data_IF_064841505626
#
_entry.id   IF_064841505626
#
_cell.length_a   1.000
_cell.length_b   1.000
_cell.length_c   1.000
_cell.angle_alpha   90.00
_cell.angle_beta   90.00
_cell.angle_gamma   90.00
#
_symmetry.space_group_name_H-M   'P 1'
#
loop_
_entity.id
_entity.type
_entity.pdbx_description
1 polymer ?
#
# COMPACT_ATOMS: atom_id res chain seq x y z
N UNK A 1 36.41 -5.05 -21.49
CA UNK A 1 36.52 -3.85 -20.70
C UNK A 1 35.45 -3.98 -19.86
N UNK A 2 36.77 -4.01 -18.13
CA UNK A 2 35.52 -4.30 -17.24
C UNK A 2 35.17 -2.89 -16.77
N UNK A 3 33.79 -2.54 -15.94
CA UNK A 3 33.79 -1.19 -15.75
C UNK A 3 33.85 -1.41 -14.56
N UNK A 4 34.68 0.12 -14.08
CA UNK A 4 35.09 0.85 -12.86
C UNK A 4 34.67 0.17 -11.38
N UNK A 5 35.91 -1.08 -10.85
CA UNK A 5 35.45 -1.41 -9.48
C UNK A 5 34.93 -0.59 -8.58
N UNK A 6 35.02 0.68 -8.97
CA UNK A 6 33.94 1.67 -7.77
C UNK A 6 32.76 2.03 -7.85
N UNK A 7 32.14 1.48 -8.95
CA UNK A 7 30.54 1.73 -8.63
C UNK A 7 29.74 1.00 -8.12
N UNK A 8 30.31 -0.38 -8.04
CA UNK A 8 29.70 -1.84 -7.78
C UNK A 8 30.30 -1.21 -5.85
N UNK A 9 31.27 -1.26 -5.41
CA UNK A 9 31.44 -1.09 -4.16
C UNK A 9 30.29 0.78 -3.65
N UNK A 10 30.30 1.77 -4.39
CA UNK A 10 29.57 2.47 -3.87
C UNK A 10 27.60 1.94 -4.19
N UNK A 11 27.50 1.14 -4.68
CA UNK A 11 26.06 0.70 -4.52
C UNK A 11 25.90 -0.23 -3.14
N UNK A 12 26.94 -0.99 -2.85
CA UNK A 12 27.01 -2.00 -1.80
C UNK A 12 26.36 -0.89 -0.67
N UNK A 13 27.30 0.28 -0.52
CA UNK A 13 27.49 0.27 0.78
C UNK A 13 26.30 1.82 1.36
N UNK A 14 25.38 1.96 -0.42
CA UNK A 14 24.10 2.60 0.38
C UNK A 14 22.69 1.69 0.03
N UNK A 15 23.25 0.53 0.00
CA UNK A 15 22.05 -0.27 -0.26
C UNK A 15 21.75 -1.26 1.34
N UNK A 16 20.54 -0.65 1.98
CA UNK A 16 20.65 -1.94 3.26
C UNK A 16 19.33 -2.91 2.62
N UNK A 17 19.89 -3.73 2.86
CA UNK A 17 18.96 -5.21 2.72
C UNK A 17 17.71 -5.43 3.56
N UNK A 18 16.78 -5.15 3.19
CA UNK A 18 15.71 -5.71 4.07
C UNK A 18 15.06 -6.88 3.92
N UNK A 19 15.32 -8.06 4.84
CA UNK A 19 14.55 -9.24 4.71
C UNK A 19 13.10 -9.26 5.99
N UNK A 20 12.27 -9.94 4.68
CA UNK A 20 11.41 -10.13 5.95
C UNK A 20 11.22 -11.70 6.48
N UNK A 21 11.40 -11.92 7.92
CA UNK A 21 11.65 -12.90 8.35
C UNK A 21 10.11 -13.17 8.45
N UNK A 22 9.37 -14.44 7.93
CA UNK A 22 8.43 -15.05 8.32
C UNK A 22 8.08 -15.92 9.58
N UNK A 23 7.30 -15.49 10.31
CA UNK A 23 7.23 -16.19 11.92
C UNK A 23 7.16 -17.80 11.12
N UNK A 24 7.58 -18.93 11.71
CA UNK A 24 7.38 -20.48 11.57
C UNK A 24 6.22 -21.11 11.90
N UNK A 25 5.64 -20.53 12.88
CA UNK A 25 4.13 -20.79 14.18
C UNK A 25 3.28 -19.63 13.96
N UNK A 26 1.92 -19.91 14.23
CA UNK A 26 1.03 -19.25 14.33
C UNK A 26 0.82 -18.03 15.03
N UNK A 27 1.02 -16.73 14.88
CA UNK A 27 0.82 -15.94 15.85
C UNK A 27 -0.56 -15.53 16.48
N UNK A 28 -0.51 -14.98 17.97
CA UNK A 28 -1.26 -14.76 17.94
C UNK A 28 -1.82 -13.12 17.77
N UNK A 29 -2.75 -12.75 16.90
CA UNK A 29 -2.83 -11.15 16.80
C UNK A 29 -3.28 -10.69 17.59
N UNK A 30 -3.41 -9.16 17.97
CA UNK A 30 -4.15 -8.57 19.00
C UNK A 30 -5.10 -8.25 18.21
N UNK A 31 -6.65 -8.75 18.72
CA UNK A 31 -7.87 -8.51 18.55
C UNK A 31 -7.80 -7.56 18.44
N UNK A 32 -8.97 -6.63 17.28
CA UNK A 32 -9.35 -5.66 17.39
C UNK A 32 -9.91 -5.14 18.45
N UNK A 33 -10.72 -4.01 19.33
CA UNK A 33 -10.96 -3.76 20.37
C UNK A 33 -12.61 -4.26 20.15
N UNK A 34 -12.59 -5.77 20.49
CA UNK A 34 -13.91 -6.68 20.70
C UNK A 34 -14.75 -5.59 21.21
N UNK A 35 -16.10 -4.95 20.79
CA UNK A 35 -17.59 -4.75 21.89
C UNK A 35 -17.77 -5.86 22.09
N UNK A 36 -17.87 -6.08 23.57
CA UNK A 36 -18.82 -7.06 24.07
C UNK A 36 -20.11 -8.07 24.01
N UNK A 37 -20.33 -7.78 22.87
CA UNK A 37 -21.46 -8.48 21.75
C UNK A 37 -20.79 -9.78 20.69
N UNK A 38 -19.64 -9.96 20.40
CA UNK A 38 -19.42 -10.98 20.31
C UNK A 38 -19.20 -12.43 20.42
N UNK A 39 -18.81 -12.30 22.16
CA UNK A 39 -19.09 -13.41 22.48
C UNK A 39 -20.03 -14.48 22.94
N UNK A 40 -21.54 -13.90 22.30
CA UNK A 40 -22.43 -14.67 22.50
C UNK A 40 -23.16 -15.13 21.52
N UNK A 41 -21.67 -15.45 20.50
CA UNK A 41 -22.94 -15.24 18.77
C UNK A 41 -21.75 -16.78 17.93
N UNK A 42 -20.79 -17.33 19.43
CA UNK A 42 -19.81 -18.34 18.46
C UNK A 42 -21.04 -19.71 18.62
N UNK A 43 -22.16 -20.09 19.62
CA UNK A 43 -22.24 -20.99 19.48
C UNK A 43 -23.58 -21.07 18.02
N UNK A 44 -23.87 -20.15 18.16
CA UNK A 44 -25.32 -19.86 16.59
C UNK A 44 -24.90 -19.76 15.64
N UNK A 45 -23.24 -19.27 15.40
CA UNK A 45 -22.45 -19.65 14.33
C UNK A 45 -22.42 -21.04 13.82
N UNK A 46 -21.92 -21.87 14.76
CA UNK A 46 -21.93 -23.54 14.52
C UNK A 46 -23.11 -23.93 14.40
N UNK A 47 -24.29 -23.69 14.65
CA UNK A 47 -25.50 -24.01 14.35
C UNK A 47 -25.68 -23.59 13.18
N UNK A 48 -25.93 -22.90 12.85
CA UNK A 48 -25.96 -22.62 11.32
C UNK A 48 -25.35 -23.00 10.29
N UNK A 49 -23.96 -22.60 10.41
CA UNK A 49 -22.44 -23.62 9.52
C UNK A 49 -23.11 -25.30 9.37
N UNK A 50 -23.31 -26.37 11.25
CA UNK A 50 -24.00 -27.39 10.63
C UNK A 50 -25.24 -27.53 10.07
N UNK A 51 -26.27 -26.84 9.86
CA UNK A 51 -27.49 -26.29 9.26
C UNK A 51 -27.00 -26.43 7.47
N UNK A 52 -26.31 -25.81 6.83
CA UNK A 52 -25.61 -25.69 6.05
C UNK A 52 -24.71 -26.83 5.70
N UNK A 53 -23.71 -27.74 6.19
CA UNK A 53 -23.28 -28.81 5.81
C UNK A 53 -24.24 -29.69 5.84
N UNK A 54 -25.20 -30.06 6.25
CA UNK A 54 -26.57 -30.93 6.53
C UNK A 54 -27.40 -30.34 4.93
N UNK A 55 -26.78 -29.48 4.34
CA UNK A 55 -27.77 -28.82 2.86
C UNK A 55 -28.88 -28.36 3.28
N UNK A 56 -29.25 -28.04 4.95
CA UNK A 56 -30.74 -27.84 5.40
C UNK A 56 -30.80 -26.41 4.83
N UNK A 57 -29.85 -25.38 4.53
CA UNK A 57 -29.53 -24.19 4.81
C UNK A 57 -28.57 -23.47 3.37
N UNK A 58 -28.70 -22.56 2.51
CA UNK A 58 -27.74 -21.80 1.77
C UNK A 58 -27.10 -21.56 2.57
N UNK A 59 -25.35 -21.79 2.30
CA UNK A 59 -24.34 -20.85 2.89
C UNK A 59 -24.27 -19.29 2.30
N UNK A 60 -25.05 -18.76 1.51
CA UNK A 60 -25.44 -17.11 1.04
C UNK A 60 -26.24 -16.59 2.53
N UNK A 61 -27.67 -17.43 3.08
CA UNK A 61 -28.02 -17.00 3.66
C UNK A 61 -27.47 -16.72 5.18
N UNK A 62 -26.61 -17.50 5.70
CA UNK A 62 -25.74 -16.99 6.69
C UNK A 62 -24.40 -16.16 6.45
N UNK A 63 -24.36 -15.29 7.60
CA UNK A 63 -23.11 -14.93 7.66
C UNK A 63 -22.03 -15.56 8.25
N UNK A 64 -20.85 -15.79 7.04
CA UNK A 64 -20.08 -17.00 7.04
C UNK A 64 -19.17 -16.01 8.19
N UNK A 65 -19.17 -15.12 8.76
CA UNK A 65 -18.17 -14.78 9.95
C UNK A 65 -18.69 -14.87 11.42
N UNK A 66 -19.67 -14.29 11.30
CA UNK A 66 -20.35 -14.48 12.68
C UNK A 66 -21.56 -15.55 13.13
N UNK A 67 -22.24 -15.92 11.75
CA UNK A 67 -23.30 -16.77 12.19
C UNK A 67 -24.99 -16.38 12.13
N UNK A 68 -24.64 -15.32 11.70
CA UNK A 68 -26.13 -14.51 11.94
C UNK A 68 -26.81 -14.77 10.51
N UNK A 69 -28.14 -15.10 10.37
CA UNK A 69 -29.05 -15.03 9.65
C UNK A 69 -29.61 -13.78 8.70
N UNK A 70 -29.32 -12.62 9.87
CA UNK A 70 -29.75 -11.10 8.85
C UNK A 70 -28.32 -10.86 8.33
N UNK A 71 -28.53 -11.53 6.89
CA UNK A 71 -27.58 -11.26 5.83
C UNK A 71 -27.93 -9.78 5.10
N UNK A 72 -27.22 -8.99 4.63
CA UNK A 72 -27.49 -8.08 3.83
C UNK A 72 -26.64 -8.05 2.75
N UNK A 73 -25.87 -8.41 2.39
CA UNK A 73 -24.55 -8.72 1.16
C UNK A 73 -23.72 -10.24 1.43
N UNK A 74 -23.57 -10.01 0.48
CA UNK A 74 -22.55 -11.03 -0.23
C UNK A 74 -21.20 -11.07 0.59
N UNK A 75 -20.91 -12.17 1.09
CA UNK A 75 -19.26 -12.22 1.97
C UNK A 75 -18.34 -11.97 0.28
N UNK A 76 -16.99 -11.01 0.60
CA UNK A 76 -16.66 -10.36 -0.80
C UNK A 76 -15.68 -11.43 -1.48
N UNK A 77 -15.09 -12.19 -0.57
CA UNK A 77 -13.91 -12.79 -1.07
C UNK A 77 -14.46 -14.60 -0.91
N UNK A 78 -15.51 -14.92 -0.21
CA UNK A 78 -15.62 -16.27 -0.13
C UNK A 78 -17.58 -16.35 -0.57
N UNK A 79 -17.73 -17.34 -0.93
CA UNK A 79 -19.18 -17.69 -1.10
C UNK A 79 -19.67 -18.22 0.54
N UNK A 80 -20.87 -16.91 0.74
CA UNK A 80 -21.47 -17.37 2.03
C UNK A 80 -22.15 -15.55 1.95
N UNK A 81 -22.38 -15.59 3.35
CA UNK A 81 -23.51 -14.19 3.37
C UNK A 81 -22.63 -12.96 4.54
N UNK A 82 -23.08 -12.55 4.49
CA UNK A 82 -22.30 -11.05 5.31
C UNK A 82 -23.69 -10.22 6.29
N UNK A 83 -23.62 -10.00 7.59
CA UNK A 83 -24.47 -9.36 8.25
C UNK A 83 -23.59 -7.57 8.08
N UNK A 84 -24.66 -6.40 9.05
CA UNK A 84 -24.54 -5.46 8.64
C UNK A 84 -22.78 -4.98 9.90
N UNK A 85 -22.96 -5.98 11.37
CA UNK A 85 -22.14 -5.81 11.77
C UNK A 85 -20.82 -6.34 11.34
N UNK A 86 -20.59 -7.14 10.72
CA UNK A 86 -19.44 -8.15 9.99
C UNK A 86 -19.18 -7.04 9.06
N UNK A 87 -20.11 -6.81 8.27
CA UNK A 87 -19.53 -5.71 6.73
C UNK A 87 -19.52 -4.26 7.62
N UNK A 88 -19.47 -3.95 8.81
CA UNK A 88 -18.47 -2.77 9.17
C UNK A 88 -17.58 -2.83 9.59
N UNK A 89 -17.26 -4.13 10.38
CA UNK A 89 -16.39 -4.60 11.00
C UNK A 89 -14.78 -4.69 9.78
N UNK A 90 -15.46 -5.72 8.58
CA UNK A 90 -14.95 -5.64 7.88
C UNK A 90 -14.19 -4.03 6.95
N UNK A 91 -15.14 -3.49 6.99
CA UNK A 91 -14.50 -2.07 6.25
C UNK A 91 -13.56 -1.09 7.27
N UNK A 92 -13.72 -1.29 8.35
CA UNK A 92 -12.76 -1.15 9.39
C UNK A 92 -11.20 -1.03 9.07
N UNK A 93 -11.26 -3.16 9.13
CA UNK A 93 -10.01 -3.98 9.23
C UNK A 93 -9.88 -3.87 8.28
N UNK A 94 -10.02 -3.84 6.74
CA UNK A 94 -9.34 -4.15 5.60
C UNK A 94 -8.38 -3.07 5.40
N UNK A 95 -7.25 -3.97 5.08
CA UNK A 95 -6.17 -3.39 4.62
C UNK A 95 -5.32 -2.91 6.47
N UNK A 96 -5.94 -3.07 7.18
CA UNK A 96 -4.96 -2.71 8.87
C UNK A 96 -4.00 -3.58 8.73
N UNK A 97 -2.38 -3.44 8.93
CA UNK A 97 -1.05 -4.08 9.37
C UNK A 97 -0.83 -4.04 10.66
N UNK A 98 -0.13 -5.08 10.59
CA UNK A 98 0.42 -5.12 12.26
C UNK A 98 2.09 -4.71 11.80
N UNK A 99 2.85 -4.77 12.93
CA UNK A 99 3.97 -4.14 12.90
C UNK A 99 4.72 -4.78 12.02
N UNK A 100 4.90 -6.00 11.46
CA UNK A 100 5.71 -6.74 10.69
C UNK A 100 5.11 -6.66 9.07
N UNK A 101 4.00 -5.63 8.88
CA UNK A 101 3.34 -5.72 7.80
C UNK A 101 2.66 -6.40 7.40
N UNK A 102 1.92 -7.43 7.80
CA UNK A 102 0.90 -8.30 7.81
C UNK A 102 -0.42 -8.21 8.09
N UNK A 103 -1.07 -8.53 7.34
CA UNK A 103 -2.98 -7.92 7.91
C UNK A 103 -3.39 -8.75 9.47
N UNK A 104 -3.63 -7.76 10.50
CA UNK A 104 -3.85 -7.94 11.88
C UNK A 104 -5.07 -9.01 11.52
N UNK A 105 -5.73 -9.47 11.01
CA UNK A 105 -7.03 -10.40 10.91
C UNK A 105 -7.21 -10.93 10.10
N UNK A 106 -8.23 -12.53 10.63
CA UNK A 106 -8.34 -13.16 9.35
C UNK A 106 -8.99 -12.71 8.50
N UNK A 107 -8.90 -13.53 7.22
CA UNK A 107 -9.93 -12.86 6.15
C UNK A 107 -11.36 -13.67 5.99
N UNK A 108 -11.82 -14.32 6.75
CA UNK A 108 -13.09 -14.69 6.43
C UNK A 108 -13.87 -14.39 7.62
N UNK A 109 -13.56 -14.02 9.07
CA UNK A 109 -14.43 -13.32 10.17
C UNK A 109 -13.95 -11.94 10.59
N UNK A 110 -12.91 -11.60 10.38
CA UNK A 110 -12.01 -10.17 11.02
C UNK A 110 -12.29 -10.10 12.12
N UNK A 111 -12.05 -11.08 12.41
CA UNK A 111 -11.60 -11.08 13.97
C UNK A 111 -9.94 -11.40 14.35
N UNK A 112 -9.27 -11.02 15.44
CA UNK A 112 -7.77 -11.38 15.81
C UNK A 112 -8.19 -13.26 16.47
N UNK A 113 -7.35 -13.29 16.78
CA UNK A 113 -6.78 -14.61 17.45
C UNK A 113 -6.05 -15.41 17.01
N UNK A 114 -5.99 -16.89 17.01
CA UNK A 114 -4.91 -17.93 16.68
C UNK A 114 -4.88 -17.75 15.49
N UNK A 115 -4.16 -17.28 14.38
CA UNK A 115 -4.02 -17.03 13.09
C UNK A 115 -2.99 -17.89 12.37
N UNK A 116 -3.30 -18.35 11.27
CA UNK A 116 -2.38 -18.98 10.19
C UNK A 116 -2.00 -17.65 8.79
N UNK A 117 -0.73 -17.98 8.72
CA UNK A 117 -0.07 -16.65 7.98
C UNK A 117 -0.20 -17.35 6.61
N UNK A 118 -0.42 -16.63 5.42
CA UNK A 118 -0.27 -17.43 4.13
C UNK A 118 1.57 -17.63 3.60
N UNK A 119 2.06 -18.49 3.41
CA UNK A 119 3.32 -18.64 3.19
C UNK A 119 3.87 -17.85 1.66
N UNK A 120 3.08 -17.64 0.78
CA UNK A 120 2.76 -16.85 -0.55
C UNK A 120 3.49 -15.82 -0.48
N UNK A 121 4.50 -15.35 -0.97
CA UNK A 121 5.24 -14.38 -1.00
C UNK A 121 4.47 -12.96 -1.36
N UNK A 122 3.59 -12.90 -2.13
CA UNK A 122 3.39 -12.10 -2.40
C UNK A 122 1.40 -11.43 -1.71
N UNK A 123 1.22 -12.50 -1.02
CA UNK A 123 0.46 -12.67 0.17
C UNK A 123 0.46 -12.23 1.63
N UNK A 124 -0.45 -11.38 2.19
CA UNK A 124 0.02 -11.08 3.33
C UNK A 124 -1.74 -11.07 3.98
N UNK A 125 -1.97 -11.87 3.59
CA UNK A 125 -3.62 -12.33 4.63
C UNK A 125 -3.01 -13.86 5.32
N UNK A 126 -4.39 -13.33 6.45
CA UNK A 126 -4.41 -14.94 7.37
C UNK A 126 -5.91 -15.44 7.03
N UNK A 127 -5.41 -17.01 7.59
CA UNK A 127 -6.75 -17.44 8.19
C UNK A 127 -6.90 -17.87 9.93
N UNK A 128 -8.21 -17.35 10.19
CA UNK A 128 -8.06 -17.95 12.02
C UNK A 128 -7.90 -19.86 11.65
N UNK A 129 -7.40 -20.09 13.06
CA UNK A 129 -7.75 -21.41 13.43
C UNK A 129 -8.90 -21.62 13.01
N UNK A 130 -10.13 -21.07 13.91
CA UNK A 130 -11.50 -20.84 14.44
C UNK A 130 -12.01 -21.50 12.70
N UNK A 131 -11.52 -20.32 12.27
CA UNK A 131 -12.52 -20.37 10.51
C UNK A 131 -11.99 -21.49 9.94
N UNK A 132 -10.94 -21.79 9.94
CA UNK A 132 -10.25 -23.34 8.74
C UNK A 132 -10.95 -24.86 9.57
N UNK A 133 -10.98 -25.10 11.23
CA UNK A 133 -11.81 -25.59 11.30
C UNK A 133 -13.25 -25.94 11.11
N UNK A 134 -13.71 -24.97 10.91
CA UNK A 134 -15.08 -24.31 11.21
C UNK A 134 -15.88 -24.66 9.44
N UNK A 135 -15.40 -24.48 8.60
CA UNK A 135 -15.57 -24.40 7.29
C UNK A 135 -15.18 -24.91 6.36
N UNK A 136 -13.83 -25.62 6.55
CA UNK A 136 -13.39 -26.60 5.63
C UNK A 136 -13.58 -27.96 6.32
N UNK A 137 -12.85 -28.42 7.36
CA UNK A 137 -13.42 -30.06 8.34
C UNK A 137 -13.42 -30.02 9.32
N UNK A 138 -13.61 -30.89 9.95
CA UNK A 138 -12.65 -31.27 11.70
C UNK A 138 -11.44 -31.82 11.09
N UNK A 139 -10.45 -31.20 11.77
CA UNK A 139 -9.01 -31.51 11.89
C UNK A 139 -8.44 -31.10 11.16
N UNK A 140 -9.11 -29.68 10.27
CA UNK A 140 -8.04 -29.06 9.09
C UNK A 140 -7.66 -28.17 9.81
N UNK A 141 -7.70 -27.30 10.78
CA UNK A 141 -6.91 -26.89 11.60
C UNK A 141 -5.54 -27.01 11.82
N UNK A 142 -5.56 -28.33 11.93
CA UNK A 142 -4.09 -29.08 12.71
C UNK A 142 -3.31 -29.83 11.42
N UNK A 143 -4.44 -29.91 10.16
CA UNK A 143 -3.37 -30.21 9.21
C UNK A 143 -3.10 -29.24 8.53
N UNK A 144 -3.71 -27.45 8.39
CA UNK A 144 -3.27 -26.61 8.38
C UNK A 144 -1.75 -25.97 9.43
N UNK A 145 -2.28 -26.08 10.72
CA UNK A 145 -0.85 -25.49 11.11
C UNK A 145 0.41 -26.91 10.79
N UNK A 146 0.17 -27.75 10.62
CA UNK A 146 1.04 -28.77 9.92
C UNK A 146 2.27 -28.48 8.64
N UNK A 147 1.03 -27.68 7.85
CA UNK A 147 1.41 -27.43 6.25
C UNK A 147 2.24 -26.14 5.99
N UNK A 148 3.89 -26.40 5.91
CA UNK A 148 4.74 -25.37 5.88
C UNK A 148 5.48 -25.44 4.52
N UNK A 149 5.64 -24.08 3.95
CA UNK A 149 4.65 -23.01 4.18
C UNK A 149 3.12 -23.28 3.68
N UNK A 150 2.32 -22.81 4.93
CA UNK A 150 1.02 -22.77 4.46
C UNK A 150 0.08 -21.77 3.66
N UNK A 151 -0.83 -22.16 2.66
CA UNK A 151 -1.21 -21.05 1.65
C UNK A 151 -2.59 -21.06 1.73
N UNK A 152 -3.21 -19.57 2.03
CA UNK A 152 -4.69 -19.43 2.68
C UNK A 152 -5.08 -19.85 0.82
N UNK A 153 -6.34 -19.72 1.50
CA UNK A 153 -7.99 -20.20 0.52
C UNK A 153 -7.82 -18.96 -0.57
N UNK A 154 -7.60 -17.80 -0.36
CA UNK A 154 -7.19 -16.92 -1.55
C UNK A 154 -6.48 -17.06 -2.32
N UNK A 155 -5.10 -18.07 -1.97
CA UNK A 155 -3.65 -18.16 -2.80
C UNK A 155 -3.67 -19.86 -3.49
N UNK A 156 -5.08 -20.88 -3.23
CA UNK A 156 -4.78 -22.23 -3.64
C UNK A 156 -5.91 -22.00 -4.69
N UNK A 157 -5.24 -22.73 -5.61
CA UNK A 157 -5.79 -23.58 -6.53
C UNK A 157 -7.06 -23.83 -6.35
N UNK A 158 -8.37 -23.47 -7.12
CA UNK A 158 -9.89 -23.51 -6.94
C UNK A 158 -9.92 -25.48 -6.98
N UNK A 159 -10.25 -25.79 -5.81
CA UNK A 159 -11.16 -26.68 -5.33
C UNK A 159 -11.87 -26.90 -3.92
N UNK A 160 -12.18 -28.20 -3.55
CA UNK A 160 -13.05 -28.76 -2.49
C UNK A 160 -12.63 -27.94 -1.24
N UNK A 161 -12.71 -27.08 -0.71
CA UNK A 161 -11.92 -27.06 0.46
C UNK A 161 -13.14 -26.77 1.53
N UNK A 162 -13.98 -27.69 1.76
CA UNK A 162 -15.47 -27.91 2.61
C UNK A 162 -16.28 -26.68 2.06
N UNK A 163 -16.68 -25.78 2.53
CA UNK A 163 -17.65 -24.84 2.56
C UNK A 163 -16.70 -23.38 2.25
N UNK A 164 -15.62 -23.49 2.35
CA UNK A 164 -14.98 -22.47 2.24
C UNK A 164 -14.28 -22.06 1.46
N UNK A 165 -15.30 -21.24 -0.23
CA UNK A 165 -14.94 -21.67 -1.04
C UNK A 165 -14.99 -20.05 -1.92
N UNK A 166 -13.68 -19.52 -2.79
CA UNK A 166 -13.12 -18.76 -3.50
C UNK A 166 -14.23 -18.10 -4.41
N UNK A 167 -14.84 -17.28 -4.02
CA UNK A 167 -15.83 -16.07 -5.43
C UNK A 167 -14.94 -16.01 -6.36
N UNK A 168 -15.28 -16.45 -8.12
CA UNK A 168 -14.48 -16.02 -9.06
C UNK A 168 -14.46 -14.58 -9.59
N UNK A 169 -15.57 -13.96 -8.76
CA UNK A 169 -15.80 -12.38 -8.89
C UNK A 169 -15.64 -11.82 -7.63
N UNK A 170 -14.12 -12.49 -6.90
CA UNK A 170 -14.22 -11.69 -5.70
C UNK A 170 -13.55 -10.13 -5.62
N UNK A 171 -12.64 -10.07 -6.92
CA UNK A 171 -12.28 -8.61 -6.86
C UNK A 171 -13.10 -7.62 -6.83
N UNK A 172 -14.18 -7.84 -8.31
CA UNK A 172 -15.19 -7.23 -8.35
C UNK A 172 -16.48 -7.09 -6.91
N UNK A 173 -17.09 -8.15 -6.63
CA UNK A 173 -17.10 -7.83 -5.56
C UNK A 173 -16.40 -7.41 -4.21
N UNK A 174 -15.50 -7.01 -3.49
CA UNK A 174 -14.68 -6.26 -3.11
C UNK A 174 -14.75 -4.96 -3.37
N UNK A 175 -14.55 -4.38 -4.35
CA UNK A 175 -14.63 -3.32 -5.04
C UNK A 175 -16.18 -2.77 -4.75
N UNK A 176 -16.76 -3.76 -5.45
CA UNK A 176 -18.23 -2.84 -4.80
C UNK A 176 -18.64 -2.37 -4.03
N UNK A 177 -18.39 -3.39 -2.86
CA UNK A 177 -18.56 -3.02 -1.29
C UNK A 177 -17.70 -1.79 -0.63
N UNK A 178 -16.66 -1.33 -1.60
CA UNK A 178 -15.90 0.29 -1.13
C UNK A 178 -16.42 0.86 -2.36
N UNK A 179 -17.59 0.75 -2.75
CA UNK A 179 -17.84 1.69 -3.48
C UNK A 179 -19.49 2.65 -3.29
N UNK A 180 -20.05 1.67 -2.45
CA UNK A 180 -21.64 2.34 -2.14
C UNK A 180 -21.56 3.48 -1.01
N UNK A 181 -20.53 4.09 -1.12
CA UNK A 181 -20.85 5.74 -0.41
C UNK A 181 -21.12 6.39 -1.29
N UNK A 182 -21.86 7.03 -1.38
CA UNK A 182 -22.04 8.41 -2.07
C UNK A 182 -21.09 9.70 -1.70
N UNK A 183 -20.50 10.55 -2.24
CA UNK A 183 -20.61 11.69 -2.17
C UNK A 183 -19.66 12.18 -1.07
N UNK A 184 -18.63 11.49 -0.84
CA UNK A 184 -17.98 11.49 0.84
C UNK A 184 -16.89 12.75 0.36
N UNK A 185 -17.72 13.58 1.61
CA UNK A 185 -16.19 15.03 1.36
C UNK A 185 -15.36 13.89 2.41
N UNK A 186 -14.12 14.89 2.62
CA UNK A 186 -12.95 14.14 2.69
C UNK A 186 -12.72 15.57 3.55
N UNK A 187 -12.32 15.28 4.67
CA UNK A 187 -11.53 16.28 5.80
C UNK A 187 -10.78 17.56 4.97
N UNK A 188 -10.54 18.56 5.16
CA UNK A 188 -9.79 19.59 4.60
C UNK A 188 -8.28 19.19 5.53
N UNK A 189 -7.57 18.78 4.53
CA UNK A 189 -6.00 18.75 4.98
C UNK A 189 -5.62 19.82 6.35
N UNK A 190 -4.97 19.23 6.98
CA UNK A 190 -4.47 20.23 7.82
C UNK A 190 -3.17 20.92 7.49
N UNK A 191 -3.26 21.79 7.55
CA UNK A 191 -3.01 23.17 7.29
C UNK A 191 -1.39 23.53 8.45
N UNK A 192 0.03 23.41 7.95
CA UNK A 192 0.52 23.95 8.98
C UNK A 192 1.00 25.48 8.73
N UNK A 193 1.30 26.49 9.72
CA UNK A 193 1.69 27.88 9.64
C UNK A 193 3.11 27.75 9.39
N UNK A 194 3.78 28.86 8.44
CA UNK A 194 5.13 28.99 7.94
C UNK A 194 5.79 28.82 9.61
N UNK A 195 7.20 27.93 9.09
CA UNK A 195 8.32 27.87 10.34
C UNK A 195 9.07 29.31 10.23
N UNK A 196 8.96 29.97 10.89
CA UNK A 196 10.56 30.79 11.28
C UNK A 196 11.78 30.57 10.49
N UNK A 197 12.62 31.07 10.07
CA UNK A 197 13.89 30.89 9.03
C UNK A 197 14.60 30.20 10.37
N UNK A 198 14.95 30.66 11.18
CA UNK A 198 15.54 30.31 12.56
C UNK A 198 15.41 29.01 13.13
N UNK A 199 14.06 28.13 12.79
CA UNK A 199 13.77 27.17 13.58
C UNK A 199 13.44 26.53 12.06
N UNK A 200 13.74 26.21 10.72
CA UNK A 200 13.74 25.70 9.81
C UNK A 200 14.74 24.52 10.27
N UNK A 201 14.59 23.06 10.10
CA UNK A 201 15.62 21.92 9.97
C UNK A 201 15.69 21.51 8.48
N UNK A 202 16.58 20.65 8.70
CA UNK A 202 16.96 19.94 7.19
C UNK A 202 15.77 18.96 7.39
N UNK A 203 14.88 18.59 6.29
CA UNK A 203 13.95 17.55 5.79
C UNK A 203 14.37 16.32 5.78
N UNK A 204 13.23 14.89 6.29
CA UNK A 204 14.08 13.94 5.99
C UNK A 204 12.45 13.20 5.23
N UNK A 205 12.94 12.41 4.28
CA UNK A 205 12.33 11.66 3.34
C UNK A 205 11.96 10.14 3.30
N UNK A 206 11.05 9.94 3.21
CA UNK A 206 10.38 8.78 2.95
C UNK A 206 10.06 8.87 1.22
N UNK A 207 10.92 7.84 0.15
CA UNK A 207 10.29 7.73 -1.00
C UNK A 207 10.27 6.69 -1.74
N UNK A 208 8.73 6.26 -1.55
CA UNK A 208 8.32 4.93 -1.85
C UNK A 208 8.15 4.88 -3.64
N UNK A 209 8.69 3.98 -4.10
CA UNK A 209 8.55 3.51 -5.54
C UNK A 209 9.23 4.76 -6.03
N UNK A 210 10.64 4.82 -5.93
CA UNK A 210 11.59 6.16 -5.90
C UNK A 210 11.90 6.17 -7.31
N UNK A 211 12.00 5.70 -8.75
CA UNK A 211 12.41 5.40 -9.60
C UNK A 211 13.72 6.01 -9.96
N UNK A 212 14.08 7.12 -10.31
CA UNK A 212 15.31 7.49 -10.45
C UNK A 212 15.65 8.81 -9.61
N UNK A 213 14.84 8.84 -8.61
CA UNK A 213 15.26 9.83 -7.60
C UNK A 213 14.47 11.20 -8.12
N UNK A 214 13.36 11.20 -8.63
CA UNK A 214 12.96 12.83 -8.97
C UNK A 214 12.67 13.81 -7.98
N UNK A 215 12.57 12.95 -7.06
CA UNK A 215 12.17 13.61 -5.92
C UNK A 215 13.16 14.59 -4.75
N UNK A 216 14.26 13.69 -4.87
CA UNK A 216 15.38 14.43 -4.61
C UNK A 216 15.97 15.24 -5.20
N UNK A 217 16.09 14.98 -6.58
CA UNK A 217 16.53 15.94 -7.42
C UNK A 217 15.62 17.35 -7.48
N UNK A 218 14.45 17.20 -7.34
CA UNK A 218 13.85 18.63 -6.91
C UNK A 218 13.89 19.51 -6.03
N UNK A 219 14.25 18.49 -4.51
CA UNK A 219 14.38 18.83 -3.53
C UNK A 219 15.74 20.03 -3.11
N UNK A 220 16.60 19.33 -4.23
CA UNK A 220 18.34 19.77 -4.13
C UNK A 220 17.82 21.39 -5.10
N UNK A 221 17.30 20.82 -6.18
CA UNK A 221 17.14 22.26 -7.31
C UNK A 221 16.44 22.99 -6.60
N UNK A 222 15.44 23.18 -5.48
CA UNK A 222 15.15 24.01 -5.02
C UNK A 222 15.69 24.32 -3.66
N UNK A 223 17.03 24.23 -3.27
CA UNK A 223 18.06 24.27 -2.12
C UNK A 223 17.66 23.90 -0.86
N UNK A 224 16.49 22.97 -0.69
CA UNK A 224 16.14 22.12 0.18
C UNK A 224 17.40 21.30 1.16
N UNK A 225 17.34 21.36 2.21
CA UNK A 225 18.68 20.88 3.20
C UNK A 225 18.14 19.36 3.87
N UNK A 226 19.18 18.66 2.93
CA UNK A 226 18.68 17.25 3.60
C UNK A 226 18.94 16.92 4.38
N UNK A 227 18.38 16.06 5.54
CA UNK A 227 19.35 15.52 6.22
C UNK A 227 19.12 13.60 6.42
N UNK A 228 18.09 13.54 5.91
CA UNK A 228 17.93 11.84 5.49
C UNK A 228 16.98 11.92 4.04
N UNK A 229 17.33 10.58 3.30
CA UNK A 229 16.44 9.92 2.19
C UNK A 229 16.67 8.66 2.36
N UNK A 230 15.24 8.35 2.11
CA UNK A 230 15.35 6.58 2.67
C UNK A 230 14.49 6.40 1.10
N UNK A 231 14.93 5.68 0.38
CA UNK A 231 14.34 5.06 -0.55
C UNK A 231 13.73 3.66 -1.07
N UNK A 232 12.60 3.09 -0.81
CA UNK A 232 12.13 1.73 -1.46
C UNK A 232 12.37 1.97 -3.02
N UNK A 233 13.08 1.17 -3.88
CA UNK A 233 13.06 0.68 -5.19
C UNK A 233 13.54 -0.41 -5.60
N UNK A 234 13.18 -1.49 -6.66
CA UNK A 234 13.51 -2.76 -6.61
C UNK A 234 14.37 -2.72 -8.90
N UNK A 235 13.99 -1.61 -8.92
CA UNK A 235 15.11 -1.64 -10.59
C UNK A 235 16.18 -0.92 -10.49
N UNK A 236 17.08 -1.96 -10.23
CA UNK A 236 18.34 -1.95 -10.53
C UNK A 236 19.23 -0.67 -11.83
N UNK A 237 18.40 -0.63 -12.96
CA UNK A 237 19.25 0.52 -13.80
C UNK A 237 18.56 2.00 -12.99
N UNK A 238 16.93 1.81 -12.46
CA UNK A 238 17.06 3.38 -11.33
C UNK A 238 17.43 3.58 -10.19
N UNK A 239 17.88 2.47 -9.51
CA UNK A 239 18.90 2.60 -8.32
C UNK A 239 20.38 3.12 -8.83
N UNK A 240 20.54 2.50 -10.07
CA UNK A 240 22.17 2.92 -10.19
C UNK A 240 22.18 4.63 -10.80
N UNK A 241 20.94 5.05 -11.48
CA UNK A 241 20.71 6.66 -11.65
C UNK A 241 20.71 7.13 -10.71
N UNK A 242 19.67 6.80 -9.64
CA UNK A 242 19.88 7.49 -8.04
C UNK A 242 21.25 8.01 -7.17
N UNK A 243 21.85 6.62 -7.70
CA UNK A 243 23.07 6.30 -6.78
C UNK A 243 24.31 6.90 -7.22
N UNK A 244 24.33 7.31 -9.02
CA UNK A 244 25.14 8.06 -9.49
C UNK A 244 24.78 9.60 -9.50
N UNK A 245 23.79 10.03 -9.83
CA UNK A 245 23.31 11.05 -9.62
C UNK A 245 23.50 11.99 -8.68
N UNK A 246 23.46 11.16 -7.06
CA UNK A 246 23.00 11.90 -5.69
C UNK A 246 24.19 11.30 -5.27
N UNK A 247 25.52 10.86 -5.42
CA UNK A 247 26.53 10.63 -5.02
C UNK A 247 26.19 9.98 -3.56
N UNK A 248 25.66 9.02 -3.77
CA UNK A 248 25.04 7.89 -2.32
C UNK A 248 24.41 8.60 -1.28
N UNK A 249 23.70 9.48 -1.51
CA UNK A 249 22.90 10.38 -0.52
C UNK A 249 21.92 9.50 -0.22
N UNK A 250 21.43 8.65 -1.21
CA UNK A 250 20.26 7.50 -0.96
C UNK A 250 20.72 6.54 -0.46
N UNK A 251 19.58 6.10 0.90
CA UNK A 251 19.61 4.50 1.64
C UNK A 251 18.69 4.34 0.83
N UNK A 252 18.76 3.37 -0.03
CA UNK A 252 17.83 2.17 -0.51
C UNK A 252 17.56 0.96 0.53
N UNK A 253 16.53 1.11 0.41
CA UNK A 253 15.44 -0.51 1.00
C UNK A 253 15.06 -1.22 0.49
N UNK A 254 15.03 -1.63 -0.61
CA UNK A 254 14.86 -2.51 -1.53
C UNK A 254 13.46 -2.44 -1.90
N UNK A 255 13.01 -3.57 -1.54
CA UNK A 255 11.28 -3.81 -1.77
C UNK A 255 10.35 -3.31 -0.89
N UNK A 256 9.34 -2.68 -1.43
CA UNK A 256 8.39 -2.02 -0.14
C UNK A 256 7.42 -2.69 0.81
N UNK A 257 7.49 -4.55 0.06
CA UNK A 257 6.52 -5.16 0.54
C UNK A 257 7.72 -6.25 2.44
N UNK A 258 8.51 -5.68 2.04
CA UNK A 258 9.36 -5.78 3.18
C UNK A 258 9.69 -5.30 4.56
N UNK A 259 9.42 -3.67 4.01
CA UNK A 259 9.33 -2.90 4.99
C UNK A 259 8.29 -2.86 6.13
N UNK A 260 8.43 -3.08 7.26
CA UNK A 260 7.65 -2.90 8.30
C UNK A 260 7.74 -1.77 9.22
N UNK A 261 6.96 -1.16 10.25
CA UNK A 261 7.03 -0.29 11.57
C UNK A 261 8.14 -0.25 11.96
N UNK A 262 8.58 -1.08 12.21
CA UNK A 262 10.16 -0.94 12.78
C UNK A 262 10.75 -0.33 12.24
N UNK A 263 11.29 -0.80 10.59
CA UNK A 263 12.39 0.06 10.10
C UNK A 263 11.68 1.57 10.14
N UNK A 264 10.15 2.05 9.80
CA UNK A 264 9.77 3.29 9.65
C UNK A 264 10.35 4.06 10.96
N UNK A 265 10.37 3.22 12.13
CA UNK A 265 10.22 3.87 13.38
C UNK A 265 11.99 4.17 13.56
N UNK A 266 12.94 3.18 13.03
CA UNK A 266 14.29 2.97 13.00
C UNK A 266 15.07 4.40 12.37
N UNK A 267 13.92 4.79 10.76
CA UNK A 267 14.77 5.75 10.22
C UNK A 267 14.18 6.84 10.45
N UNK A 268 13.20 6.55 10.66
CA UNK A 268 12.11 8.27 11.09
C UNK A 268 12.77 8.95 12.20
N UNK A 269 12.17 10.24 12.67
CA UNK A 269 10.72 10.13 11.96
C UNK A 269 10.82 10.92 10.59
N UNK A 270 9.78 11.05 9.62
CA UNK A 270 9.94 11.72 8.98
C UNK A 270 9.17 12.79 8.26
N UNK A 271 9.48 13.38 7.37
CA UNK A 271 8.39 15.23 7.26
C UNK A 271 7.70 14.90 6.18
N UNK A 272 8.81 14.17 5.49
CA UNK A 272 8.03 14.38 3.69
C UNK A 272 7.59 12.68 3.51
N UNK A 273 6.71 12.09 3.09
CA UNK A 273 6.25 10.35 2.25
C UNK A 273 6.24 10.86 0.80
N UNK A 274 6.56 10.33 0.09
CA UNK A 274 6.19 10.41 -1.23
C UNK A 274 6.06 9.15 -1.69
N UNK A 275 5.18 8.77 -2.82
CA UNK A 275 5.52 7.83 -3.87
C UNK A 275 4.64 7.76 -4.75
N UNK A 276 4.43 6.76 -6.20
CA UNK A 276 3.47 6.79 -6.84
C UNK A 276 3.72 5.24 -7.72
N UNK A 277 2.92 4.12 -7.04
CA UNK A 277 2.79 2.72 -7.35
C UNK A 277 2.33 3.02 -8.67
N UNK A 278 2.89 1.15 -9.10
CA UNK A 278 3.17 1.07 -10.37
C UNK A 278 1.38 1.15 -10.84
N UNK A 279 1.82 1.58 -12.16
CA UNK A 279 0.05 1.82 -12.87
C UNK A 279 -0.37 0.70 -13.99
N UNK A 280 0.20 -0.18 -13.96
CA UNK A 280 0.54 -1.14 -15.32
C UNK A 280 -1.45 -2.07 -14.66
N UNK A 281 -1.39 -2.07 -13.33
CA UNK A 281 -2.87 -2.83 -13.27
C UNK A 281 -3.76 -1.90 -13.39
N UNK A 282 -4.23 -0.41 -13.13
CA UNK A 282 -4.94 0.33 -13.09
C UNK A 282 -5.17 1.14 -14.03
N UNK A 283 -4.34 1.52 -15.63
CA UNK A 283 -4.27 2.19 -16.39
C UNK A 283 -5.45 1.47 -17.45
N UNK A 284 -6.04 2.54 -17.60
CA UNK A 284 -7.27 2.11 -18.72
C UNK A 284 -6.49 1.67 -20.31
N UNK A 285 -5.51 2.11 -20.59
CA UNK A 285 -4.63 1.67 -21.63
C UNK A 285 -3.95 0.02 -21.69
N UNK A 286 -4.29 -0.27 -20.77
CA UNK A 286 -3.71 -1.95 -20.48
C UNK A 286 -5.36 -2.71 -20.42
N UNK A 287 -5.52 -3.39 -21.62
CA UNK A 287 -6.81 -3.88 -21.98
C UNK A 287 -6.68 -5.41 -20.38
N UNK A 288 -5.45 -5.77 -20.22
CA UNK A 288 -5.18 -6.87 -19.30
C UNK A 288 -4.52 -6.33 -17.90
N UNK A 289 -5.28 -4.97 -17.63
CA UNK A 289 -5.48 -4.66 -16.34
C UNK A 289 -6.14 -5.93 -15.54
N UNK A 290 -5.37 -5.08 -14.00
CA UNK A 290 -6.59 -6.28 -13.09
C UNK A 290 -7.17 -5.55 -11.85
N UNK A 291 -7.04 -3.96 -11.69
CA UNK A 291 -7.32 -3.50 -11.14
C UNK A 291 -6.87 -3.00 -9.74
N UNK A 292 -7.22 -2.26 -8.48
CA UNK A 292 -6.65 -2.13 -7.47
C UNK A 292 -6.59 -3.52 -6.53
N UNK A 293 -7.88 -4.27 -6.61
CA UNK A 293 -7.57 -5.51 -5.83
C UNK A 293 -7.30 -6.16 -5.92
N UNK A 294 -7.13 -6.81 -7.54
CA UNK A 294 -6.83 -8.03 -7.98
C UNK A 294 -5.04 -8.52 -7.35
N UNK A 295 -4.87 -9.73 -7.69
CA UNK A 295 -3.22 -9.87 -7.74
C UNK A 295 -2.40 -9.12 -8.77
N UNK A 296 -1.95 -8.59 -8.24
CA UNK A 296 -1.41 -7.70 -9.77
C UNK A 296 -0.06 -6.44 -9.21
N UNK A 297 0.41 -5.41 -9.98
CA UNK A 297 0.70 -4.30 -9.18
C UNK A 297 0.03 -3.17 -8.51
N UNK A 298 -1.03 -3.10 -8.67
CA UNK A 298 -2.52 -2.09 -8.29
C UNK A 298 -2.34 -2.54 -7.22
N UNK A 299 -2.40 -3.51 -6.31
CA UNK A 299 -2.62 -3.59 -4.86
C UNK A 299 -1.75 -2.87 -4.05
N UNK A 300 -0.22 -2.63 -4.81
CA UNK A 300 0.94 -1.82 -4.21
C UNK A 300 0.59 -0.54 -3.74
N UNK A 301 -0.37 -0.24 -4.08
CA UNK A 301 -1.31 1.17 -3.57
C UNK A 301 -1.12 1.12 -1.91
N UNK A 302 -1.67 0.04 -1.56
CA UNK A 302 -1.85 -0.42 -0.10
C UNK A 302 -0.98 -0.46 0.72
N UNK A 303 0.12 -0.70 0.17
CA UNK A 303 2.00 -1.33 0.74
C UNK A 303 2.20 0.47 1.16
N UNK A 304 2.14 1.53 0.01
CA UNK A 304 2.16 2.88 0.16
C UNK A 304 1.01 3.66 1.16
N UNK A 305 -0.44 3.01 1.58
CA UNK A 305 -0.55 3.63 2.23
C UNK A 305 -0.21 3.14 3.23
N UNK A 306 -0.50 1.32 3.72
CA UNK A 306 0.60 1.31 4.94
C UNK A 306 1.48 2.14 5.91
N UNK A 307 2.67 2.61 4.97
CA UNK A 307 3.72 2.87 5.21
C UNK A 307 3.50 4.14 5.45
N UNK A 308 2.53 5.08 4.99
CA UNK A 308 2.04 6.93 5.21
C UNK A 308 1.64 6.45 6.38
N UNK A 309 0.82 5.97 6.81
CA UNK A 309 0.23 5.39 7.72
C UNK A 309 1.06 5.60 9.15
N UNK A 310 2.24 4.72 9.18
CA UNK A 310 3.17 4.18 10.03
C UNK A 310 3.83 5.43 10.09
N UNK A 311 4.30 6.31 9.21
CA UNK A 311 5.04 7.40 8.99
C UNK A 311 4.83 9.07 9.53
N UNK A 312 2.88 8.85 9.47
CA UNK A 312 2.31 9.96 10.12
C UNK A 312 2.76 10.30 11.79
N UNK A 313 2.65 11.58 11.82
CA UNK A 313 2.99 11.94 13.36
C UNK A 313 2.23 11.30 14.36
N UNK A 314 2.48 10.68 15.54
CA UNK A 314 1.50 10.21 16.44
C UNK A 314 0.50 11.58 16.96
N UNK A 315 -0.81 10.92 17.59
CA UNK A 315 -1.28 12.06 18.45
C UNK A 315 -0.59 12.59 19.74
N UNK A 316 -0.44 14.04 19.69
CA UNK A 316 0.54 14.91 20.12
C UNK A 316 1.54 15.07 20.03
N UNK A 317 2.13 14.98 18.61
CA UNK A 317 2.98 15.30 17.89
C UNK A 317 2.56 16.44 16.83
N UNK A 318 2.76 17.55 17.09
CA UNK A 318 2.49 18.63 16.34
C UNK A 318 4.10 19.40 15.28
N UNK A 319 4.21 18.34 14.83
CA UNK A 319 5.24 19.11 13.37
C UNK A 319 4.64 18.70 12.55
N UNK A 320 5.27 19.60 11.27
CA UNK A 320 4.68 19.73 9.81
C UNK A 320 4.96 18.00 9.31
N UNK A 321 4.12 17.29 8.52
CA UNK A 321 3.85 16.39 7.83
C UNK A 321 3.59 16.53 6.49
N UNK A 322 4.12 16.56 5.59
CA UNK A 322 3.91 16.18 3.93
C UNK A 322 3.84 15.11 3.35
N UNK A 323 2.74 14.86 2.77
CA UNK A 323 3.10 14.14 1.77
C UNK A 323 2.39 14.04 0.61
N UNK A 324 2.62 13.08 -0.26
CA UNK A 324 2.66 13.40 -2.18
C UNK A 324 2.08 11.84 -2.50
N UNK A 325 0.72 11.50 -3.32
CA UNK A 325 0.31 10.43 -4.08
C UNK A 325 0.62 10.08 -4.95
N UNK A 326 1.41 9.84 -6.56
CA UNK A 326 0.78 9.82 -7.67
C UNK A 326 0.26 8.62 -8.32
N UNK A 327 -0.79 8.73 -9.56
CA UNK A 327 -0.68 7.72 -10.18
C UNK A 327 -1.46 8.51 -11.28
N UNK A 328 -1.54 7.12 -12.39
CA UNK A 328 -2.14 7.80 -13.78
C UNK A 328 -3.28 8.36 -13.69
N UNK A 329 -3.51 9.72 -14.93
CA UNK A 329 -4.96 10.44 -14.66
C UNK A 329 -5.98 9.21 -15.42
N UNK A 330 -5.95 8.38 -16.69
CA UNK A 330 -6.28 7.68 -17.14
C UNK A 330 -6.41 6.01 -16.99
N UNK A 331 -7.36 5.89 -15.36
CA UNK A 331 -7.36 4.87 -14.65
C UNK A 331 -9.13 4.63 -14.36
N UNK A 332 -9.60 3.60 -13.81
CA UNK A 332 -10.81 3.62 -13.77
C UNK A 332 -11.53 4.46 -12.65
N UNK A 333 -12.90 5.02 -12.77
CA UNK A 333 -13.26 5.67 -12.06
C UNK A 333 -13.78 5.21 -10.68
N UNK A 334 -14.00 4.08 -10.56
CA UNK A 334 -14.09 2.92 -9.17
C UNK A 334 -12.65 3.43 -8.59
N UNK A 335 -11.40 2.46 -9.27
CA UNK A 335 -9.91 3.20 -8.42
C UNK A 335 -9.64 4.24 -8.10
N UNK A 336 -10.18 5.13 -8.90
CA UNK A 336 -9.78 6.55 -8.45
C UNK A 336 -9.95 6.86 -6.90
N UNK A 337 -11.33 5.96 -6.85
CA UNK A 337 -13.02 6.59 -5.84
C UNK A 337 -11.81 5.76 -4.57
N UNK A 338 -11.62 4.55 -5.10
CA UNK A 338 -11.15 3.61 -3.47
C UNK A 338 -9.78 4.34 -3.37
N UNK A 339 -9.12 5.13 -3.81
CA UNK A 339 -7.61 5.70 -3.86
C UNK A 339 -8.01 7.01 -2.92
N UNK A 340 -8.89 7.48 -3.44
CA UNK A 340 -9.48 9.09 -2.71
C UNK A 340 -10.04 8.60 -1.28
N UNK A 341 -10.66 7.52 -1.13
CA UNK A 341 -11.31 7.21 0.19
C UNK A 341 -10.18 6.33 0.94
N UNK A 342 -9.48 6.17 0.52
CA UNK A 342 -8.13 5.40 1.52
C UNK A 342 -7.47 6.72 1.75
N UNK A 343 -6.78 7.43 0.71
CA UNK A 343 -6.21 8.90 1.09
C UNK A 343 -6.99 9.93 1.91
N UNK A 344 -8.06 9.64 2.06
CA UNK A 344 -9.07 10.53 2.87
C UNK A 344 -9.14 12.01 1.86
N UNK A 345 -8.77 12.02 0.27
CA UNK A 345 -8.52 13.57 0.09
C UNK A 345 -8.94 13.14 -1.43
N UNK A 346 -9.52 14.17 -2.08
CA UNK A 346 -9.59 14.14 -3.93
C UNK A 346 -8.27 13.90 -4.39
N UNK A 347 -8.04 13.50 -5.17
CA UNK A 347 -6.64 14.13 -6.04
C UNK A 347 -6.82 15.62 -6.97
N UNK A 348 -5.91 16.09 -7.50
CA UNK A 348 -5.87 17.05 -8.34
C UNK A 348 -5.15 16.66 -9.66
N UNK A 349 -5.46 16.56 -10.57
CA UNK A 349 -5.15 16.16 -12.27
C UNK A 349 -4.10 16.98 -12.55
N UNK A 350 -2.98 16.73 -12.69
CA UNK A 350 -2.26 17.64 -13.31
C UNK A 350 -1.38 17.22 -14.41
N UNK A 351 -1.91 17.92 -15.85
CA UNK A 351 -1.01 17.61 -17.27
C UNK A 351 0.67 18.01 -17.03
N UNK A 352 1.10 17.16 -17.25
CA UNK A 352 2.55 17.99 -18.26
C UNK A 352 2.64 18.61 -18.76
N UNK A 353 1.77 18.62 -20.30
CA UNK A 353 1.41 19.53 -21.03
C UNK A 353 1.20 20.89 -21.21
N UNK A 354 0.53 21.73 -19.74
CA UNK A 354 0.41 22.69 -19.31
C UNK A 354 1.80 23.41 -19.32
N UNK A 355 2.66 22.71 -19.06
CA UNK A 355 4.21 23.54 -18.76
C UNK A 355 5.03 22.34 -19.02
N UNK A 356 4.89 21.43 -20.06
CA UNK A 356 6.20 20.78 -20.89
C UNK A 356 5.73 20.42 -22.28
N UNK A 357 6.74 20.31 -23.25
CA UNK A 357 6.34 19.71 -24.50
C UNK A 357 5.89 17.82 -24.22
N UNK A 358 5.49 17.87 -22.72
CA UNK A 358 5.21 16.19 -22.98
C UNK A 358 3.64 15.98 -22.30
N UNK A 359 2.97 15.47 -23.16
CA UNK A 359 1.54 14.82 -22.65
C UNK A 359 1.82 14.02 -21.51
N UNK A 360 0.95 14.21 -20.49
CA UNK A 360 1.41 13.34 -19.30
C UNK A 360 0.36 13.55 -18.11
N UNK A 361 -0.74 13.41 -18.24
CA UNK A 361 -2.07 13.70 -17.10
C UNK A 361 -1.78 12.66 -16.25
N UNK A 362 -1.66 13.05 -14.73
CA UNK A 362 -1.72 12.35 -13.75
C UNK A 362 -2.42 13.07 -12.40
N UNK A 363 -2.82 12.32 -11.66
CA UNK A 363 -3.36 12.35 -10.45
C UNK A 363 -2.19 12.27 -9.61
N UNK A 364 -2.37 13.42 -8.68
CA UNK A 364 -2.29 13.71 -6.99
C UNK A 364 -2.90 13.66 -5.97
N UNK A 365 -2.45 12.82 -4.88
CA UNK A 365 -3.34 13.04 -3.61
C UNK A 365 -2.37 13.14 -3.16
N UNK A 366 -2.50 14.61 -1.69
CA UNK A 366 -1.55 14.76 -0.83
C UNK A 366 -2.01 16.03 0.08
N UNK A 367 -1.42 16.34 0.55
CA UNK A 367 -1.41 17.59 1.46
C UNK A 367 -0.19 18.85 1.27
N UNK A 368 0.10 18.66 0.27
CA UNK A 368 1.55 19.46 0.04
C UNK A 368 0.17 21.16 -0.48
N UNK A 369 0.97 22.06 0.24
CA UNK A 369 0.67 23.63 -0.09
C UNK A 369 0.60 23.79 -1.68
N UNK A 370 1.20 23.18 -2.58
CA UNK A 370 1.89 23.28 -3.90
C UNK A 370 0.52 23.04 -4.58
N UNK A 371 0.01 22.04 -4.17
CA UNK A 371 -1.07 21.15 -5.03
C UNK A 371 -1.93 21.71 -6.24
N UNK A 372 -1.61 23.01 -6.36
CA UNK A 372 -2.52 23.89 -7.98
C UNK A 372 -1.72 24.64 -8.77
N UNK A 373 0.13 24.66 -8.94
CA UNK A 373 0.56 25.05 -9.88
C UNK A 373 1.63 24.19 -10.19
N UNK A 374 2.40 24.43 -11.45
CA UNK A 374 3.45 23.29 -12.14
C UNK A 374 4.65 23.53 -12.65
N UNK A 375 6.03 22.57 -12.84
CA UNK A 375 6.88 22.65 -14.24
C UNK A 375 8.12 22.33 -14.06
N UNK A 376 8.98 21.47 -15.02
CA UNK A 376 10.14 21.21 -15.89
C UNK A 376 11.64 20.89 -15.19
N UNK A 377 11.88 19.47 -16.21
CA UNK A 377 13.30 18.70 -16.16
C UNK A 377 14.04 19.19 -16.74
N UNK A 378 16.24 18.78 -16.20
CA UNK A 378 17.17 18.87 -17.12
C UNK A 378 17.39 18.15 -18.31
N UNK A 379 17.98 18.71 -19.34
CA UNK A 379 18.84 17.72 -20.44
C UNK A 379 19.98 16.76 -19.91
N UNK A 380 19.73 15.67 -20.35
CA UNK A 380 21.09 14.97 -19.52
C UNK A 380 20.51 14.05 -18.28
N UNK A 381 19.56 14.19 -17.76
CA UNK A 381 19.38 13.44 -16.08
C UNK A 381 19.83 11.91 -16.46
N UNK A 382 19.48 11.59 -17.18
CA UNK A 382 19.72 10.20 -17.57
C UNK A 382 20.72 9.32 -17.79
N UNK A 383 21.74 10.48 -18.03
CA UNK A 383 22.98 9.69 -18.94
C UNK A 383 23.75 9.81 -17.89
N UNK A 384 23.59 8.06 -17.27
CA UNK A 384 24.65 7.60 -17.06
C UNK A 384 25.29 6.24 -17.60
N UNK A 385 26.06 6.31 -17.04
CA UNK A 385 27.63 5.31 -17.70
C UNK A 385 26.94 4.13 -18.25
N UNK A 386 26.93 3.28 -19.23
CA UNK A 386 26.37 1.57 -19.50
C UNK A 386 25.12 1.76 -19.85
N UNK A 387 24.16 2.39 -19.58
CA UNK A 387 22.91 2.32 -19.86
C UNK A 387 22.51 2.52 -21.46
N UNK A 388 22.10 2.06 -22.05
CA UNK A 388 21.11 1.65 -23.33
C UNK A 388 20.57 3.21 -23.42
N UNK A 389 20.38 3.76 -24.94
CA UNK A 389 18.99 4.90 -25.07
C UNK A 389 18.08 4.12 -25.01
N UNK A 390 17.55 2.85 -25.45
CA UNK A 390 16.00 1.86 -25.10
C UNK A 390 15.74 2.39 -23.34
N UNK A 391 16.56 1.76 -22.53
CA UNK A 391 17.04 1.49 -20.97
C UNK A 391 16.60 2.74 -20.51
N UNK A 392 17.05 4.12 -21.00
CA UNK A 392 16.85 5.43 -20.57
C UNK A 392 15.61 6.14 -20.71
N UNK A 393 15.43 5.62 -22.15
CA UNK A 393 13.48 5.91 -22.21
C UNK A 393 12.70 5.62 -21.82
N UNK A 394 13.01 4.04 -21.20
CA UNK A 394 12.17 3.79 -19.85
C UNK A 394 11.66 4.17 -18.89
N UNK A 395 13.30 4.70 -18.06
CA UNK A 395 13.10 5.39 -17.02
C UNK A 395 12.21 6.84 -16.85
N UNK A 396 12.59 7.77 -18.26
CA UNK A 396 12.04 8.48 -18.43
C UNK A 396 10.59 8.29 -18.27
N UNK A 397 10.55 7.76 -19.20
CA UNK A 397 8.80 7.30 -19.22
C UNK A 397 7.61 6.69 -17.91
N UNK A 398 8.57 6.30 -16.80
CA UNK A 398 8.30 5.87 -15.47
C UNK A 398 8.42 6.93 -14.17
N UNK A 399 9.05 8.03 -15.03
CA UNK A 399 9.56 8.80 -13.96
C UNK A 399 8.31 10.19 -13.82
N UNK A 400 8.31 10.83 -12.97
CA UNK A 400 7.61 12.14 -12.17
C UNK A 400 8.48 13.15 -13.75
N UNK A 401 7.34 14.01 -13.85
CA UNK A 401 7.61 15.63 -14.25
C UNK A 401 8.05 16.15 -13.40
N UNK A 402 9.72 16.47 -13.61
CA UNK A 402 10.15 17.41 -12.74
C UNK A 402 9.51 18.58 -12.37
N UNK A 403 9.11 19.54 -13.51
CA UNK A 403 8.09 20.71 -13.05
C UNK A 403 7.16 20.77 -12.39
N UNK A 404 6.15 19.45 -12.16
CA UNK A 404 5.34 19.38 -11.69
C UNK A 404 5.89 19.28 -10.06
N UNK A 405 6.51 18.29 -10.12
CA UNK A 405 7.30 17.95 -8.22
C UNK A 405 7.93 19.60 -8.06
N UNK A 406 8.66 20.36 -8.97
CA UNK A 406 9.23 21.19 -8.05
C UNK A 406 8.10 22.42 -7.79
N UNK A 407 6.80 22.42 -8.75
CA UNK A 407 6.41 23.30 -8.42
C UNK A 407 5.23 23.03 -6.64
N UNK A 408 4.66 21.22 -7.02
CA UNK A 408 4.29 20.99 -5.72
C UNK A 408 5.16 21.26 -4.27
N UNK A 409 6.31 20.74 -4.51
CA UNK A 409 7.34 21.37 -3.35
C UNK A 409 8.45 22.26 -3.22
N UNK A 410 7.71 23.47 -4.20
CA UNK A 410 8.69 24.54 -3.93
C UNK A 410 7.60 25.05 -2.28
N UNK A 411 6.81 25.43 -2.05
CA UNK A 411 6.10 25.58 -0.44
C UNK A 411 7.01 24.73 0.45
N UNK A 412 7.29 23.66 0.19
CA UNK A 412 8.19 23.53 1.66
C UNK A 412 9.88 23.99 1.87
N UNK A 413 9.82 25.14 0.87
CA UNK A 413 10.86 26.10 1.72
C UNK A 413 10.51 26.79 2.48
N UNK A 414 9.14 26.79 2.97
CA UNK A 414 8.37 27.51 4.15
C UNK A 414 8.43 27.17 5.08
N UNK A 415 8.77 25.88 5.59
CA UNK A 415 9.01 24.85 6.59
C UNK A 415 10.40 24.38 7.03
N UNK A 416 10.90 24.03 5.80
CA UNK A 416 12.42 23.36 6.08
C UNK A 416 13.34 24.72 5.52
N UNK A 417 14.48 24.02 6.02
CA UNK A 417 16.08 24.97 5.99
C UNK A 417 16.63 24.94 4.29
N UNK A 418 16.79 26.21 4.11
CA UNK A 418 17.10 26.18 2.51
C UNK A 418 18.65 25.97 2.71
N UNK A 419 19.28 26.35 1.79
CA UNK A 419 20.98 26.52 1.12
C UNK A 419 20.86 28.26 0.95
#
# INVERSE_FOLDING_TARGET
MEGPPLLKRKLVDSYVYVDRKRPLLPKKAKPPPIKAKQIKLAGLRDQHIYEVRRKNRNIEDVCIACGSLDVITHHPLFEGGMCQPCKSTFMECAFQYDDDGYQAYCSVCYGGGEVLMCGNSNCCRWGSVECVEMLVSVGAAKSAIAEEPWSCFMCRPKGAHGMLRRRDDWASKLQNLFTNAHSQEYPIPKIYPPILTSQRKAIRVLSLFDGIATGLLVLKDLGIKLERYVASEICEDSIVVGTVRHEGKITYVGDIRNLTRKHILEWGPFDLVIGGSPCNDLSIVNPARKGLYAEGTGRLFFEFYRLLHEAKPKEGEDRPFFWLFENVAAMGVNDKRDISRFLECNPVMIDAKDVSAAHRARYFWGNLPGMNRIFGFPVHYTDVSNMSRLARQRLLGRSWSVPVIRHLFSPLKDYFSCV
#
